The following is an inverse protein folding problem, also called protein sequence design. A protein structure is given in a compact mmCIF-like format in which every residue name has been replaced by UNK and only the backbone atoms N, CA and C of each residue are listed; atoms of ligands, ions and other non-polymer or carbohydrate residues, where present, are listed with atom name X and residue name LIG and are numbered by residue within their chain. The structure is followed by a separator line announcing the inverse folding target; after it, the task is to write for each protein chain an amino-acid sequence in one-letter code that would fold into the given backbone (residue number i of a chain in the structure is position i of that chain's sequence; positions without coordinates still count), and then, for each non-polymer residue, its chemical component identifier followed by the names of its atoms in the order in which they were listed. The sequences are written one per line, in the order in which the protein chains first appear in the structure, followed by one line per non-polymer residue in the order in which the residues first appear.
data_IF_330383604952
#
_entry.id   IF_330383604952
#
_cell.length_a   1.000
_cell.length_b   1.000
_cell.length_c   1.000
_cell.angle_alpha   90.00
_cell.angle_beta   90.00
_cell.angle_gamma   90.00
#
_symmetry.space_group_name_H-M   'P 1'
#
loop_
_entity.id
_entity.type
_entity.pdbx_description
1 polymer ?
#
# COMPACT_ATOMS: atom_id res chain seq x y z
N UNK A 1 3.08 -10.96 -2.63
CA UNK A 1 4.01 -12.61 -3.02
C UNK A 1 2.20 -13.29 -3.17
N UNK A 2 2.19 -13.65 -4.67
CA UNK A 2 0.38 -14.06 -4.86
C UNK A 2 -0.51 -13.15 -4.57
N UNK A 3 -0.36 -12.03 -4.70
CA UNK A 3 -1.39 -10.90 -4.21
C UNK A 3 -2.09 -10.72 -2.80
N UNK A 4 -0.90 -11.18 -1.60
CA UNK A 4 -0.79 -11.00 0.04
C UNK A 4 0.40 -10.13 0.26
N UNK A 5 -0.08 -9.57 1.14
CA UNK A 5 1.09 -8.87 1.39
C UNK A 5 1.78 -9.56 3.11
N UNK A 6 3.44 -10.04 2.43
CA UNK A 6 3.94 -10.18 3.24
C UNK A 6 5.03 -9.60 3.96
N UNK A 7 5.57 -10.16 5.31
CA UNK A 7 6.68 -10.09 5.37
C UNK A 7 8.04 -10.80 5.13
N UNK A 8 8.87 -9.68 4.38
CA UNK A 8 9.79 -10.18 3.43
C UNK A 8 10.87 -11.05 4.45
N UNK A 9 11.20 -10.51 5.54
CA UNK A 9 11.80 -11.19 6.46
C UNK A 9 11.16 -11.98 7.13
N UNK A 10 10.28 -12.74 6.92
CA UNK A 10 9.69 -14.03 7.47
C UNK A 10 9.43 -15.04 6.24
N UNK A 11 9.87 -15.03 5.36
CA UNK A 11 9.76 -15.60 4.06
C UNK A 11 10.79 -16.34 3.46
N UNK A 12 10.84 -17.95 4.07
CA UNK A 12 11.99 -18.17 3.12
C UNK A 12 12.25 -18.34 1.66
N UNK A 13 13.57 -17.94 0.96
CA UNK A 13 13.33 -17.97 0.13
C UNK A 13 12.98 -19.19 -0.95
N UNK A 14 12.86 -19.91 -0.80
CA UNK A 14 12.78 -21.52 -1.48
C UNK A 14 11.29 -21.20 -1.60
N UNK A 15 10.40 -21.10 -0.68
CA UNK A 15 8.91 -20.57 -0.46
C UNK A 15 8.40 -19.93 -1.80
N UNK A 16 9.36 -18.86 -2.54
CA UNK A 16 8.79 -17.73 -2.94
C UNK A 16 9.22 -18.75 -4.91
N UNK A 17 9.74 -19.82 -4.72
CA UNK A 17 9.95 -20.30 -6.21
C UNK A 17 8.28 -20.62 -6.57
N UNK A 18 8.74 -19.79 -8.15
CA UNK A 18 7.19 -19.93 -9.06
C UNK A 18 6.02 -18.71 -8.77
N UNK A 19 6.41 -18.20 -7.47
CA UNK A 19 5.46 -16.96 -6.95
C UNK A 19 5.17 -15.52 -7.70
N UNK A 20 4.60 -15.12 -7.91
CA UNK A 20 4.47 -13.59 -8.33
C UNK A 20 4.96 -12.45 -7.03
N UNK A 21 5.63 -11.80 -7.29
CA UNK A 21 6.61 -11.04 -6.26
C UNK A 21 6.35 -9.93 -6.83
N UNK A 22 5.57 -8.46 -5.84
CA UNK A 22 5.49 -7.23 -6.41
C UNK A 22 6.17 -6.61 -4.99
N UNK A 23 7.21 -5.43 -5.34
CA UNK A 23 7.81 -4.74 -4.11
C UNK A 23 7.54 -3.43 -4.81
N UNK A 24 7.62 -2.64 -4.31
CA UNK A 24 7.35 -0.89 -4.18
C UNK A 24 7.93 -0.48 -5.46
N UNK A 25 8.80 -1.02 -5.90
CA UNK A 25 9.68 -0.45 -7.37
C UNK A 25 8.78 -0.80 -8.57
N UNK A 26 8.05 -1.66 -7.96
CA UNK A 26 6.72 -2.26 -9.37
C UNK A 26 5.97 -1.78 -9.27
N UNK A 27 5.62 -0.78 -8.37
CA UNK A 27 4.26 0.17 -8.50
C UNK A 27 3.99 0.70 -9.47
N UNK A 28 4.54 1.59 -9.75
CA UNK A 28 4.81 2.94 -10.67
C UNK A 28 4.50 2.40 -12.35
N UNK A 29 4.01 2.85 -12.93
CA UNK A 29 3.86 2.12 -14.38
C UNK A 29 4.90 3.42 -15.13
N UNK A 30 6.23 3.16 -15.77
CA UNK A 30 6.27 4.25 -16.69
C UNK A 30 7.31 5.41 -15.98
N UNK A 31 6.41 6.34 -15.92
CA UNK A 31 6.72 7.53 -15.62
C UNK A 31 5.59 8.21 -14.67
N UNK A 32 4.33 7.14 -14.25
CA UNK A 32 3.07 7.07 -13.85
C UNK A 32 3.27 6.59 -12.33
N UNK A 33 3.01 7.16 -11.20
CA UNK A 33 3.07 6.73 -10.27
C UNK A 33 1.71 6.31 -9.74
N UNK A 34 1.57 5.17 -8.92
CA UNK A 34 0.39 4.46 -8.73
C UNK A 34 -0.43 5.08 -8.05
N UNK A 35 -2.00 5.03 -8.15
CA UNK A 35 -2.67 6.01 -7.28
C UNK A 35 -2.48 5.96 -6.12
N UNK A 36 -2.09 4.96 -5.24
CA UNK A 36 -1.34 5.21 -3.38
C UNK A 36 -0.63 5.67 -3.57
N UNK A 37 0.36 5.92 -4.64
CA UNK A 37 2.08 6.26 -4.48
C UNK A 37 1.54 8.09 -4.52
N UNK A 38 0.62 8.30 -5.30
CA UNK A 38 -0.16 9.55 -5.26
C UNK A 38 -0.17 10.16 -4.36
N UNK A 39 -1.45 9.38 -3.70
CA UNK A 39 -2.55 10.01 -2.68
C UNK A 39 -1.98 9.78 -1.54
N UNK A 40 -0.34 9.10 -1.12
CA UNK A 40 0.81 9.34 0.10
C UNK A 40 1.10 10.89 -0.14
N UNK A 41 1.92 10.73 -1.32
CA UNK A 41 2.30 12.37 -1.36
C UNK A 41 1.20 13.81 -1.30
N UNK A 42 0.29 13.67 -2.10
CA UNK A 42 -0.42 14.77 -1.81
C UNK A 42 -1.20 15.14 -0.43
N UNK A 43 -1.03 13.85 0.44
CA UNK A 43 -1.95 13.85 2.04
C UNK A 43 -1.00 13.80 2.75
N UNK A 44 0.78 14.03 2.55
CA UNK A 44 1.31 13.85 3.10
C UNK A 44 1.24 13.10 4.05
N UNK A 45 1.10 11.70 3.74
CA UNK A 45 1.46 10.48 4.72
C UNK A 45 2.42 9.70 4.58
N UNK A 46 3.88 10.35 3.89
CA UNK A 46 5.08 10.37 4.41
C UNK A 46 5.66 11.49 5.06
N UNK A 47 7.25 11.06 6.03
CA UNK A 47 7.80 12.19 6.21
C UNK A 47 9.34 11.59 5.84
N UNK A 48 9.91 10.65 6.72
CA UNK A 48 11.40 10.33 6.28
C UNK A 48 11.18 9.11 5.46
N UNK A 49 10.08 8.94 4.51
CA UNK A 49 9.90 7.43 3.93
C UNK A 49 10.62 5.85 3.98
N UNK A 50 11.00 6.13 5.37
CA UNK A 50 11.26 4.52 5.83
C UNK A 50 10.19 3.40 5.76
N UNK A 51 9.01 3.90 5.97
CA UNK A 51 7.93 3.18 6.83
C UNK A 51 7.17 3.07 5.15
N UNK A 52 7.30 3.60 4.25
CA UNK A 52 6.41 3.93 3.00
C UNK A 52 6.41 2.76 2.20
N UNK A 53 7.53 2.09 1.72
CA UNK A 53 6.85 0.91 1.01
C UNK A 53 5.97 -0.13 1.58
N UNK A 54 6.44 -0.48 2.52
CA UNK A 54 5.39 -1.30 3.91
C UNK A 54 4.22 -0.57 3.63
N UNK A 55 3.89 0.23 3.57
CA UNK A 55 3.10 1.19 3.90
C UNK A 55 2.05 0.86 2.62
N UNK A 56 2.70 1.53 1.27
CA UNK A 56 2.31 1.18 0.00
C UNK A 56 1.05 -0.31 -0.02
N UNK A 57 2.27 -1.30 -0.06
CA UNK A 57 2.06 -2.01 -0.31
C UNK A 57 0.86 -3.02 0.50
N UNK A 58 1.10 -2.50 1.74
CA UNK A 58 -0.16 -2.88 2.66
C UNK A 58 -1.57 -2.24 2.15
N UNK A 59 -1.38 -1.20 2.12
CA UNK A 59 -2.49 -0.37 1.68
C UNK A 59 -2.94 -1.25 0.23
N UNK A 60 -2.17 -1.26 -0.91
CA UNK A 60 -2.90 -1.94 -1.70
C UNK A 60 -3.58 -2.96 -1.45
N UNK A 61 -2.91 -4.37 -0.97
CA UNK A 61 -3.36 -5.52 -0.06
C UNK A 61 -4.67 -5.09 -0.06
N UNK A 62 -5.34 -4.04 1.16
CA UNK A 62 -6.52 -3.87 1.97
C UNK A 62 -7.30 -3.40 0.72
N UNK A 63 -7.06 -2.38 -0.03
CA UNK A 63 -7.74 -2.16 -1.29
C UNK A 63 -8.53 -2.70 -2.55
N UNK A 64 -7.58 -4.24 -2.33
CA UNK A 64 -7.72 -5.06 -3.18
C UNK A 64 -9.19 -6.01 -2.80
N UNK A 65 -8.85 -5.95 -1.37
CA UNK A 65 -9.66 -6.80 -0.77
C UNK A 65 -11.27 -5.85 -0.46
N UNK A 66 -11.05 -4.82 0.27
CA UNK A 66 -12.52 -3.64 0.24
C UNK A 66 -11.62 -2.75 0.10
N UNK A 67 -12.44 -2.16 -1.57
CA UNK A 67 -12.07 -0.61 -2.08
C UNK A 67 -13.01 0.64 -1.23
N UNK A 68 -13.50 0.03 -0.36
CA UNK A 68 -14.22 1.39 0.52
C UNK A 68 -13.91 1.12 1.50
N UNK A 69 -12.84 1.18 2.22
CA UNK A 69 -12.97 0.69 3.98
C UNK A 69 -13.11 1.78 4.51
N UNK A 70 -13.79 1.05 5.86
CA UNK A 70 -13.73 2.56 7.21
C UNK A 70 -12.89 2.82 7.74
N UNK A 71 -12.64 4.07 8.11
CA UNK A 71 -11.45 4.19 9.36
C UNK A 71 -10.96 3.33 9.93
N UNK A 72 -11.56 2.62 10.89
CA UNK A 72 -11.28 1.54 11.42
C UNK A 72 -10.49 0.36 10.73
N UNK A 73 -11.63 -0.24 9.65
CA UNK A 73 -10.62 -1.51 8.64
C UNK A 73 -9.12 -1.01 7.93
N UNK A 74 -9.51 0.61 7.86
CA UNK A 74 -7.97 1.06 7.31
C UNK A 74 -6.87 0.59 8.29
N UNK A 75 -6.77 1.51 9.54
CA UNK A 75 -6.18 1.21 11.20
C UNK A 75 -5.72 -0.20 11.12
N UNK A 76 -7.22 -1.65 10.78
CA UNK A 76 -6.62 -3.02 11.12
C UNK A 76 -5.14 -3.39 10.27
N UNK A 77 -5.91 -2.33 8.47
CA UNK A 77 -5.38 -3.43 7.57
C UNK A 77 -3.61 -2.53 7.80
N UNK A 78 -3.40 -1.70 8.00
CA UNK A 78 -1.81 -1.04 7.91
C UNK A 78 -1.41 -1.08 9.80
N UNK A 79 -2.32 -2.25 10.93
CA UNK A 79 -1.20 -2.34 11.95
C UNK A 79 -0.06 -2.75 12.41
N UNK A 80 0.34 -4.21 10.97
CA UNK A 80 1.82 -4.17 10.62
C UNK A 80 2.89 -3.63 10.78
N UNK A 81 2.38 -2.10 10.59
CA UNK A 81 3.79 -1.27 9.64
C UNK A 81 4.07 -0.26 11.13
N UNK A 82 4.80 -0.03 11.28
CA UNK A 82 5.33 0.83 12.18
C UNK A 82 5.61 2.36 11.24
N UNK A 83 5.27 3.27 12.37
CA UNK A 83 5.88 4.95 11.72
C UNK A 83 6.26 5.88 12.65
N UNK A 84 7.33 5.90 13.29
CA UNK A 84 7.47 6.85 13.65
C UNK A 84 7.39 8.71 13.69
N UNK A 85 7.12 9.13 12.63
CA UNK A 85 6.91 10.17 11.89
C UNK A 85 5.77 10.82 11.80
N UNK A 86 4.78 10.04 11.36
CA UNK A 86 3.72 10.55 10.74
C UNK A 86 2.49 10.28 12.04
N UNK A 87 2.50 9.65 13.02
CA UNK A 87 1.35 9.36 13.98
C UNK A 87 0.12 8.88 13.19
N UNK A 88 0.31 8.18 11.98
CA UNK A 88 -0.44 7.80 11.24
C UNK A 88 -1.75 8.79 10.68
N UNK A 89 -2.23 9.74 11.16
CA UNK A 89 -3.48 10.28 10.86
C UNK A 89 -3.18 10.86 9.28
N UNK A 90 -2.09 11.28 9.37
CA UNK A 90 -2.01 11.37 7.21
C UNK A 90 -1.86 10.29 6.75
N UNK A 91 -1.58 9.29 6.97
CA UNK A 91 -1.66 8.06 6.47
C UNK A 91 -3.01 7.17 6.38
N UNK A 92 -3.97 7.36 7.13
CA UNK A 92 -5.35 7.28 7.19
C UNK A 92 -6.50 7.84 6.22
N UNK A 93 -5.62 9.14 6.01
CA UNK A 93 -5.81 10.43 4.79
C UNK A 93 -5.52 9.96 3.43
N UNK A 94 -4.44 9.77 3.43
CA UNK A 94 -4.11 9.24 2.33
C UNK A 94 -4.45 7.75 1.43
N UNK A 95 -4.81 6.80 2.40
CA UNK A 95 -4.79 5.64 1.95
C UNK A 95 -6.91 6.04 1.94
N UNK A 96 -7.21 6.64 2.57
CA UNK A 96 -9.22 6.97 2.11
C UNK A 96 -9.02 7.91 1.14
N UNK A 97 -7.81 8.74 0.49
CA UNK A 97 -8.15 9.25 -0.79
C UNK A 97 -7.35 8.49 -1.91
N UNK A 98 -6.74 7.25 -1.51
CA UNK A 98 -6.22 6.25 -2.95
C UNK A 98 -7.55 5.60 -3.15
N UNK A 99 -8.54 5.21 -1.82
CA UNK A 99 -9.64 4.58 -2.21
C UNK A 99 -10.64 5.23 -3.12
N UNK A 100 -10.71 6.66 -3.18
CA UNK A 100 -11.27 7.41 -3.58
C UNK A 100 -11.10 7.14 -5.14
N UNK A 101 -10.00 7.33 -5.53
CA UNK A 101 -9.18 7.47 -6.66
C UNK A 101 -9.35 6.20 -7.78
N UNK A 102 -8.77 5.04 -6.79
CA UNK A 102 -8.77 3.97 -6.91
C UNK A 102 -10.82 3.66 -7.82
N UNK A 103 -11.28 4.35 -6.91
CA UNK A 103 -12.65 3.75 -7.17
C UNK A 103 -13.11 5.01 -8.99
N UNK A 104 -12.26 5.73 -8.83
CA UNK A 104 -12.34 6.77 -10.34
C UNK A 104 -12.00 6.08 -11.33
N UNK A 105 -10.89 5.24 -10.97
CA UNK A 105 -10.39 5.00 -12.44
C UNK A 105 -10.28 3.39 -12.42
N UNK A 106 -10.18 2.74 -13.47
CA UNK A 106 -9.61 1.46 -13.52
C UNK A 106 -8.19 1.22 -13.46
N UNK A 107 -7.74 0.82 -12.36
CA UNK A 107 -6.26 0.15 -12.29
C UNK A 107 -6.00 -0.85 -13.15
N UNK A 108 -5.04 -1.06 -13.89
CA UNK A 108 -4.47 -2.31 -14.66
C UNK A 108 -3.68 -3.16 -13.12
N UNK A 109 -3.64 -4.29 -13.39
CA UNK A 109 -2.11 -5.00 -12.61
C UNK A 109 -3.28 -5.61 -11.30
N UNK A 110 -2.26 -5.07 -10.17
CA UNK A 110 -2.15 -6.20 -9.03
C UNK A 110 -3.51 -4.68 -7.79
N UNK A 111 -4.64 -3.84 -8.96
CA UNK A 111 -5.50 -3.40 -8.49
C UNK A 111 -6.40 -4.38 -8.40
#
# INVERSE_FOLDING_TARGET
MDGKAVKSCMVLAVRAEGAEILTVEGLADDDRLHPVQVAFTENHGLQCGFCTPGLLLSTLTLLRRNPHPTEEEIRRGIEGNLCRCTGYVNVVKSIRAAADSMAKQEVKGWS
#
